data_IF_621813325622
#
_entry.id   IF_621813325622
#
_cell.length_a   1.000
_cell.length_b   1.000
_cell.length_c   1.000
_cell.angle_alpha   90.00
_cell.angle_beta   90.00
_cell.angle_gamma   90.00
#
_symmetry.space_group_name_H-M   'P 1'
#
loop_
_entity.id
_entity.type
_entity.pdbx_description
1 polymer ?
#
# COMPACT_ATOMS: atom_id res chain seq x y z
N UNK A 1 29.86 -14.68 -28.29
CA UNK A 1 28.48 -16.06 -27.39
C UNK A 1 28.38 -15.22 -26.42
N UNK A 2 27.38 -14.68 -26.48
CA UNK A 2 26.41 -13.88 -25.13
C UNK A 2 26.12 -15.25 -24.73
N UNK A 3 26.23 -15.91 -23.18
CA UNK A 3 25.56 -16.06 -22.18
C UNK A 3 23.99 -15.28 -21.85
N UNK A 4 23.29 -16.03 -22.73
CA UNK A 4 21.72 -15.81 -22.15
C UNK A 4 21.57 -16.63 -20.97
N UNK A 5 21.45 -15.64 -20.02
CA UNK A 5 21.12 -15.82 -18.37
C UNK A 5 19.27 -16.47 -18.68
N UNK A 6 19.38 -17.90 -18.45
CA UNK A 6 18.10 -18.52 -18.45
C UNK A 6 16.93 -17.80 -17.68
N UNK A 7 16.32 -16.69 -17.21
CA UNK A 7 15.57 -16.43 -16.38
C UNK A 7 14.50 -17.41 -15.75
N UNK A 8 14.96 -17.65 -14.77
CA UNK A 8 14.37 -18.55 -13.18
C UNK A 8 12.71 -17.93 -12.86
N UNK A 9 12.03 -18.78 -13.59
CA UNK A 9 10.42 -18.35 -13.27
C UNK A 9 9.99 -18.01 -11.65
N UNK A 10 9.34 -16.88 -11.55
CA UNK A 10 8.92 -16.37 -10.62
C UNK A 10 7.39 -17.79 -10.21
N UNK A 11 7.33 -17.70 -8.87
CA UNK A 11 6.09 -17.87 -8.23
C UNK A 11 5.17 -16.59 -7.96
N UNK A 12 3.59 -16.60 -8.51
CA UNK A 12 2.68 -15.80 -8.37
C UNK A 12 2.04 -16.31 -7.74
N UNK A 13 1.50 -16.10 -6.63
CA UNK A 13 0.60 -16.01 -5.64
C UNK A 13 -0.73 -15.05 -6.06
N UNK A 14 -1.96 -14.99 -6.92
CA UNK A 14 -2.57 -14.57 -7.19
C UNK A 14 -3.23 -14.06 -8.55
N UNK A 15 -3.85 -14.98 -8.94
CA UNK A 15 -3.95 -14.37 -10.22
C UNK A 15 -5.20 -13.44 -11.05
N UNK A 16 -5.02 -12.46 -9.92
CA UNK A 16 -6.02 -10.84 -10.15
C UNK A 16 -5.02 -10.26 -11.03
N UNK A 17 -5.22 -8.94 -11.27
CA UNK A 17 -4.83 -8.13 -12.74
C UNK A 17 -3.22 -7.62 -12.69
N UNK A 18 -2.78 -7.86 -11.32
CA UNK A 18 -1.36 -7.28 -11.08
C UNK A 18 -0.56 -8.60 -11.39
N UNK A 19 -0.92 -10.08 -11.00
CA UNK A 19 -0.16 -11.19 -10.92
C UNK A 19 -0.68 -12.08 -12.18
N UNK A 20 -1.38 -11.77 -13.17
CA UNK A 20 -1.38 -11.96 -14.51
C UNK A 20 -0.82 -11.16 -15.36
N UNK A 21 -0.40 -9.93 -15.44
CA UNK A 21 0.35 -8.93 -15.86
C UNK A 21 1.55 -9.60 -15.60
N UNK A 22 2.07 -9.23 -14.33
CA UNK A 22 3.40 -10.03 -14.00
C UNK A 22 3.62 -11.05 -15.07
N UNK A 23 3.06 -12.40 -14.84
CA UNK A 23 3.00 -13.32 -15.55
C UNK A 23 3.01 -13.44 -16.98
N UNK A 24 2.11 -12.47 -17.83
CA UNK A 24 2.35 -12.34 -19.28
C UNK A 24 3.51 -11.58 -19.17
N UNK A 25 4.25 -10.90 -18.79
CA UNK A 25 5.52 -10.18 -19.01
C UNK A 25 6.75 -11.62 -18.99
N UNK A 26 6.84 -12.66 -18.06
CA UNK A 26 7.88 -13.28 -17.49
C UNK A 26 7.28 -14.52 -18.36
N UNK A 27 6.81 -14.98 -19.04
CA UNK A 27 5.91 -15.67 -20.22
C UNK A 27 6.39 -17.12 -19.38
N UNK A 28 6.76 -17.32 -18.33
CA UNK A 28 7.27 -18.81 -18.01
C UNK A 28 7.07 -18.56 -16.57
N UNK A 29 6.29 -18.04 -15.85
CA UNK A 29 5.90 -18.00 -14.44
C UNK A 29 4.85 -18.84 -14.12
N UNK A 30 4.67 -19.11 -12.69
CA UNK A 30 4.03 -20.14 -12.03
C UNK A 30 2.87 -19.43 -11.35
N UNK A 31 1.72 -19.01 -12.21
CA UNK A 31 0.67 -18.40 -11.19
C UNK A 31 -0.13 -19.82 -10.16
N UNK A 32 -0.19 -19.33 -8.85
CA UNK A 32 -1.38 -20.23 -8.05
C UNK A 32 -2.23 -19.30 -7.56
N UNK A 33 -2.95 -20.00 -7.58
CA UNK A 33 -4.36 -19.68 -7.52
C UNK A 33 -5.53 -19.78 -6.27
N UNK A 34 -6.65 -18.82 -6.08
CA UNK A 34 -6.99 -19.21 -4.86
C UNK A 34 -7.15 -20.27 -3.94
N UNK A 35 -6.71 -21.28 -3.60
CA UNK A 35 -7.04 -22.84 -2.62
C UNK A 35 -6.12 -23.73 -3.00
N UNK A 36 -5.59 -23.12 -4.16
CA UNK A 36 -4.07 -24.01 -4.75
C UNK A 36 -3.17 -24.29 -3.95
N UNK A 37 -2.38 -25.12 -3.51
CA UNK A 37 -1.38 -24.96 -2.43
C UNK A 37 -0.21 -24.36 -2.40
N UNK A 38 0.60 -23.94 -2.03
CA UNK A 38 2.44 -23.30 -2.63
C UNK A 38 2.78 -24.46 -2.02
N UNK A 39 2.69 -25.29 -2.92
CA UNK A 39 4.08 -26.53 -3.06
C UNK A 39 4.62 -26.69 -4.31
N UNK A 40 5.98 -27.09 -3.98
CA UNK A 40 6.96 -27.40 -4.92
C UNK A 40 7.17 -26.25 -5.94
N UNK A 41 7.62 -24.82 -5.03
CA UNK A 41 8.35 -23.92 -6.05
C UNK A 41 9.31 -24.07 -6.09
N UNK A 42 9.63 -24.72 -7.32
CA UNK A 42 11.40 -24.01 -7.70
C UNK A 42 12.09 -22.47 -6.99
N UNK A 43 13.22 -22.75 -6.47
CA UNK A 43 14.27 -22.04 -5.56
C UNK A 43 14.03 -20.41 -6.35
N UNK A 44 13.56 -19.59 -5.42
CA UNK A 44 13.29 -18.16 -6.14
C UNK A 44 11.76 -17.75 -5.36
N UNK A 45 12.09 -16.13 -6.02
CA UNK A 45 11.13 -15.36 -5.06
C UNK A 45 9.41 -16.17 -5.36
N UNK A 46 8.83 -15.81 -4.60
CA UNK A 46 7.44 -15.68 -4.24
C UNK A 46 6.53 -14.45 -4.39
N UNK A 47 6.14 -13.85 -5.21
CA UNK A 47 5.23 -12.62 -5.73
C UNK A 47 3.70 -12.96 -4.93
N UNK A 48 3.97 -12.22 -3.86
CA UNK A 48 2.33 -12.25 -3.41
C UNK A 48 1.48 -10.96 -3.90
N UNK A 49 0.65 -11.64 -5.22
CA UNK A 49 -0.46 -10.43 -5.65
C UNK A 49 -1.70 -10.84 -5.54
N UNK A 50 -1.97 -11.02 -4.43
CA UNK A 50 -3.58 -11.13 -3.36
C UNK A 50 -3.95 -9.98 -2.81
N UNK A 51 -5.09 -9.48 -2.33
CA UNK A 51 -5.79 -8.86 -1.39
C UNK A 51 -5.06 -8.75 -0.03
N UNK A 52 -4.78 -7.76 0.88
CA UNK A 52 -4.29 -7.52 1.81
C UNK A 52 -5.34 -8.52 3.13
N UNK A 53 -6.67 -8.88 2.78
CA UNK A 53 -7.43 -9.98 3.53
C UNK A 53 -7.07 -11.21 3.13
N UNK A 54 -6.18 -11.49 2.17
CA UNK A 54 -5.82 -12.86 2.06
C UNK A 54 -4.50 -13.12 2.12
N UNK A 55 -3.22 -12.19 2.64
CA UNK A 55 -2.24 -12.63 3.15
C UNK A 55 -2.28 -13.59 4.34
N UNK A 56 -2.86 -13.39 5.13
CA UNK A 56 -2.73 -14.70 6.26
C UNK A 56 -2.63 -16.19 4.92
N UNK A 57 -3.73 -16.29 4.65
CA UNK A 57 -3.78 -17.84 3.99
C UNK A 57 -2.56 -17.72 3.33
N UNK A 58 -2.09 -16.85 2.17
CA UNK A 58 -0.75 -17.11 1.88
C UNK A 58 0.77 -17.53 3.05
N UNK A 59 0.84 -16.50 3.63
CA UNK A 59 2.00 -17.41 4.79
C UNK A 59 1.68 -18.46 5.54
N UNK A 60 0.21 -19.06 5.88
CA UNK A 60 -0.31 -20.23 6.06
C UNK A 60 0.22 -21.48 5.20
N UNK A 61 -0.27 -20.76 4.05
CA UNK A 61 0.25 -21.94 2.89
C UNK A 61 1.39 -22.42 2.00
N UNK A 62 2.43 -20.62 2.61
CA UNK A 62 3.58 -21.04 2.26
C UNK A 62 4.51 -22.32 3.72
N UNK A 63 5.88 -22.53 2.70
CA UNK A 63 6.03 -23.57 3.65
C UNK A 63 7.47 -22.92 4.59
N UNK A 64 7.50 -22.83 5.91
CA UNK A 64 8.13 -22.00 6.86
C UNK A 64 9.56 -21.69 6.00
N UNK A 65 10.38 -22.51 5.58
CA UNK A 65 11.93 -22.67 5.10
C UNK A 65 11.62 -21.79 3.95
N UNK A 66 10.31 -21.52 3.42
CA UNK A 66 10.09 -20.75 1.70
C UNK A 66 10.02 -19.28 2.32
N UNK A 67 9.05 -18.93 3.61
CA UNK A 67 8.81 -17.62 3.95
C UNK A 67 9.52 -16.00 3.85
N UNK A 68 10.83 -16.88 3.83
CA UNK A 68 11.91 -15.20 3.34
C UNK A 68 11.91 -15.10 1.99
N UNK A 69 11.36 -15.99 1.16
CA UNK A 69 11.43 -15.63 -0.21
C UNK A 69 10.17 -14.80 -0.42
N UNK A 70 9.14 -14.44 0.00
CA UNK A 70 7.92 -14.05 -0.06
C UNK A 70 8.43 -12.61 -0.95
N UNK A 71 7.36 -11.58 -1.60
CA UNK A 71 7.83 -10.70 -2.27
C UNK A 71 6.31 -10.17 -1.66
N UNK A 72 6.10 -9.06 -1.54
CA UNK A 72 4.68 -8.69 -1.18
C UNK A 72 4.56 -7.30 -1.79
N UNK A 73 3.45 -7.39 -2.81
CA UNK A 73 3.03 -6.22 -3.66
C UNK A 73 1.91 -5.34 -3.18
N UNK A 74 1.29 -5.36 -2.45
CA UNK A 74 0.11 -4.67 -1.53
C UNK A 74 0.52 -3.51 -1.62
N UNK A 75 -0.99 -3.16 -1.63
CA UNK A 75 -0.72 -1.35 -1.07
C UNK A 75 -1.45 -1.50 0.26
N UNK A 76 -1.16 0.49 0.53
CA UNK A 76 -1.02 0.51 2.26
C UNK A 76 -0.02 -0.01 3.12
N UNK A 77 -0.11 0.23 4.40
CA UNK A 77 0.97 -0.01 5.61
C UNK A 77 1.34 -1.22 5.74
N UNK A 78 2.34 -2.33 5.71
CA UNK A 78 2.01 -3.61 5.93
C UNK A 78 3.28 -4.06 6.93
N UNK A 79 4.15 -3.04 7.16
CA UNK A 79 5.48 -3.35 8.41
C UNK A 79 4.86 -3.61 9.52
N UNK A 80 3.83 -3.29 10.40
CA UNK A 80 3.23 -3.20 11.61
C UNK A 80 2.59 -5.18 11.42
N UNK A 81 2.32 -5.67 10.73
CA UNK A 81 1.86 -6.82 10.45
C UNK A 81 2.86 -7.73 9.92
N UNK A 82 3.98 -7.39 9.17
CA UNK A 82 5.20 -8.49 8.58
C UNK A 82 5.76 -8.53 10.03
N UNK A 83 6.50 -7.47 10.86
CA UNK A 83 7.14 -7.82 11.77
C UNK A 83 6.48 -8.86 12.52
N UNK A 84 5.08 -8.38 12.80
CA UNK A 84 3.81 -9.59 13.70
C UNK A 84 3.94 -11.13 13.34
N UNK A 85 4.30 -11.07 11.57
CA UNK A 85 4.55 -12.42 10.96
C UNK A 85 5.76 -12.99 11.13
N UNK A 86 7.08 -11.87 11.93
CA UNK A 86 8.43 -12.67 11.60
C UNK A 86 9.10 -12.41 10.27
N UNK A 87 7.87 -11.63 9.42
CA UNK A 87 8.37 -11.09 8.07
C UNK A 87 8.93 -9.90 7.81
N UNK A 88 9.41 -8.89 9.02
CA UNK A 88 9.70 -7.77 8.53
C UNK A 88 11.06 -7.79 7.69
N UNK A 89 11.66 -8.61 7.63
CA UNK A 89 12.57 -8.78 6.87
C UNK A 89 12.46 -9.98 5.24
N UNK A 90 11.68 -9.77 4.95
CA UNK A 90 11.03 -10.95 4.16
C UNK A 90 10.48 -9.79 2.52
N UNK A 91 11.59 -8.81 2.12
CA UNK A 91 11.07 -7.72 1.56
C UNK A 91 12.32 -7.27 0.85
N UNK A 92 13.34 -7.95 0.10
CA UNK A 92 14.20 -7.73 -0.02
C UNK A 92 15.04 -7.05 -1.44
N UNK A 93 13.99 -6.07 -1.45
CA UNK A 93 13.82 -5.65 -3.11
C UNK A 93 14.20 -4.25 -2.26
N UNK A 94 14.03 -3.38 -1.45
CA UNK A 94 14.08 -2.24 -0.85
C UNK A 94 13.90 -1.59 0.43
N UNK A 95 14.95 -1.03 0.94
CA UNK A 95 15.02 -0.79 2.14
C UNK A 95 16.02 0.73 2.57
N UNK A 96 15.28 1.05 3.54
CA UNK A 96 16.21 2.54 4.18
C UNK A 96 15.05 3.48 4.16
N UNK A 97 15.42 4.74 4.40
CA UNK A 97 14.44 6.33 4.70
C UNK A 97 13.90 6.28 3.32
N UNK A 98 14.92 6.79 2.22
CA UNK A 98 14.25 7.24 0.77
C UNK A 98 12.71 6.29 0.63
N UNK A 99 13.13 4.60 0.49
CA UNK A 99 11.85 3.48 0.23
C UNK A 99 10.94 4.17 1.11
N UNK A 100 11.50 4.00 2.54
CA UNK A 100 10.24 4.29 3.66
C UNK A 100 9.11 5.68 3.40
N UNK A 101 10.06 7.04 2.84
CA UNK A 101 9.31 7.83 2.15
C UNK A 101 8.45 7.66 1.21
N UNK A 102 9.18 7.11 -0.18
CA UNK A 102 7.86 6.64 -1.03
C UNK A 102 6.87 6.02 -0.78
N UNK A 103 7.26 5.02 0.27
CA UNK A 103 6.11 4.96 0.45
C UNK A 103 4.74 5.31 1.42
N UNK A 104 5.63 6.02 1.97
CA UNK A 104 4.24 6.98 2.91
C UNK A 104 3.86 7.84 1.73
N UNK A 105 5.03 8.74 0.75
CA UNK A 105 3.98 9.14 -0.44
C UNK A 105 3.22 8.24 -1.22
N UNK A 106 2.98 7.24 -1.29
CA UNK A 106 2.18 6.23 -1.78
C UNK A 106 1.01 6.10 -1.04
N UNK A 107 1.46 6.06 0.16
CA UNK A 107 -0.08 5.43 1.34
C UNK A 107 -0.17 6.79 1.33
N UNK A 108 -0.21 8.34 1.55
CA UNK A 108 -0.72 9.73 1.76
C UNK A 108 -1.57 9.80 0.34
N UNK A 109 -1.45 9.51 -1.02
CA UNK A 109 -1.63 9.73 -2.35
C UNK A 109 -2.93 9.09 -1.96
N UNK A 110 -2.60 7.71 -1.95
CA UNK A 110 -4.48 6.58 -1.83
C UNK A 110 -4.91 7.23 -1.00
N UNK A 111 -4.65 6.98 -0.10
CA UNK A 111 -5.77 8.12 0.86
C UNK A 111 -5.86 9.05 1.13
N UNK A 112 -5.80 9.93 0.70
CA UNK A 112 -5.72 11.60 0.70
C UNK A 112 -7.05 11.50 -0.51
N UNK A 113 -6.50 11.13 -2.19
CA UNK A 113 -7.03 11.10 -3.45
C UNK A 113 -8.54 10.32 -3.20
N UNK A 114 -8.83 9.15 -2.32
CA UNK A 114 -9.66 8.43 -2.32
C UNK A 114 -10.51 8.55 -1.46
N UNK A 115 -10.30 9.19 -0.36
CA UNK A 115 -11.34 9.70 0.80
C UNK A 115 -11.93 10.87 0.43
N UNK A 116 -11.00 11.92 -0.18
CA UNK A 116 -11.43 13.11 -0.11
C UNK A 116 -12.65 12.77 -1.91
N UNK A 117 -12.64 12.19 -2.91
CA UNK A 117 -13.25 11.89 -3.66
C UNK A 117 -14.57 11.13 -3.11
N UNK A 118 -14.38 10.20 -2.15
CA UNK A 118 -15.55 9.15 -1.37
C UNK A 118 -16.48 10.32 -1.15
N UNK A 119 -15.75 11.64 -0.23
CA UNK A 119 -16.81 12.22 0.91
C UNK A 119 -17.38 13.43 -0.38
N UNK A 120 -17.10 13.79 -1.04
CA UNK A 120 -17.25 14.29 -2.09
C UNK A 120 -18.50 14.05 -3.65
N UNK A 121 -18.13 12.66 -3.95
CA UNK A 121 -18.53 12.15 -4.99
C UNK A 121 -18.23 12.23 -6.10
N UNK A 122 -16.58 12.74 -6.02
CA UNK A 122 -15.99 12.70 -7.16
C UNK A 122 -15.02 11.43 -7.49
N UNK A 123 -14.24 11.38 -8.90
CA UNK A 123 -13.31 10.92 -9.39
C UNK A 123 -12.38 11.44 -9.02
N UNK A 124 -11.11 11.01 -9.48
CA UNK A 124 -9.47 11.48 -9.09
C UNK A 124 -9.27 12.69 -9.84
N UNK A 125 -9.86 12.86 -11.25
CA UNK A 125 -9.37 14.37 -11.64
C UNK A 125 -10.20 15.06 -11.64
N UNK A 126 -11.77 15.12 -10.67
CA UNK A 126 -12.46 15.94 -10.15
C UNK A 126 -11.72 16.80 -9.12
N UNK A 127 -11.49 15.68 -8.43
CA UNK A 127 -10.51 15.96 -6.84
C UNK A 127 -9.23 16.98 -6.59
N UNK A 128 -8.24 16.06 -7.88
CA UNK A 128 -6.75 16.87 -8.67
C UNK A 128 -7.62 18.78 -8.56
N UNK A 129 -8.66 18.68 -9.65
CA UNK A 129 -8.91 19.55 -10.72
C UNK A 129 -9.55 20.60 -9.55
N UNK A 130 -10.91 20.40 -8.77
CA UNK A 130 -11.65 21.24 -8.18
C UNK A 130 -11.46 21.28 -6.73
N UNK A 131 -10.66 20.47 -5.75
CA UNK A 131 -10.85 20.36 -4.28
C UNK A 131 -8.88 20.56 -3.93
N UNK A 132 -8.32 21.68 -4.84
CA UNK A 132 -7.01 22.03 -4.38
C UNK A 132 -6.83 22.69 -3.21
N UNK A 133 -7.47 23.06 -2.71
CA UNK A 133 -7.46 23.57 -0.85
C UNK A 133 -7.20 22.06 0.10
N UNK A 134 -8.32 21.43 0.09
CA UNK A 134 -8.61 20.40 0.70
C UNK A 134 -7.75 19.50 0.50
N UNK A 135 -7.36 19.50 -0.68
CA UNK A 135 -6.30 18.13 -0.91
C UNK A 135 -4.67 18.53 -0.54
N UNK A 136 -4.41 19.97 -0.57
CA UNK A 136 -3.60 20.40 -0.13
C UNK A 136 -3.07 20.09 1.46
N UNK A 137 -4.27 20.43 2.13
CA UNK A 137 -4.49 20.28 3.36
C UNK A 137 -4.25 18.89 4.30
N UNK A 138 -5.28 17.80 3.53
CA UNK A 138 -5.07 16.49 3.51
C UNK A 138 -3.44 15.87 3.34
N UNK A 139 -2.96 16.48 2.93
CA UNK A 139 -1.38 15.71 2.27
C UNK A 139 -0.75 15.99 3.15
N UNK A 140 -0.90 17.26 3.51
CA UNK A 140 0.46 17.85 4.25
C UNK A 140 0.00 17.17 5.73
N UNK A 141 -0.97 17.24 6.08
CA UNK A 141 -1.49 16.65 7.92
C UNK A 141 -1.18 15.13 7.66
N UNK A 142 -1.42 14.33 6.86
CA UNK A 142 -1.01 13.23 6.62
C UNK A 142 0.10 12.58 6.46
N UNK A 143 1.27 13.91 5.61
CA UNK A 143 2.82 13.62 5.50
C UNK A 143 3.03 13.59 6.67
N UNK A 144 2.86 14.74 6.82
CA UNK A 144 4.06 15.29 8.43
C UNK A 144 3.35 14.45 9.80
N UNK A 145 2.24 14.09 10.16
CA UNK A 145 2.22 13.15 10.81
C UNK A 145 2.53 11.42 10.88
N UNK A 146 2.39 11.13 9.42
CA UNK A 146 3.17 9.89 9.12
C UNK A 146 4.41 9.91 8.89
N UNK A 147 5.28 10.91 8.50
CA UNK A 147 6.89 11.00 8.88
C UNK A 147 7.16 11.06 10.26
N UNK A 148 6.54 11.94 11.31
CA UNK A 148 7.04 11.50 12.94
C UNK A 148 6.33 10.24 13.28
N UNK A 149 5.72 9.66 12.81
CA UNK A 149 5.17 8.22 13.35
C UNK A 149 6.22 7.23 12.92
N UNK A 150 6.62 7.15 11.49
CA UNK A 150 7.84 6.55 10.68
C UNK A 150 9.17 7.24 11.03
N UNK A 151 9.47 8.11 12.30
CA UNK A 151 10.83 8.50 12.52
C UNK A 151 11.64 8.97 11.60
N UNK A 152 11.11 9.81 10.35
CA UNK A 152 11.74 9.68 8.88
C UNK A 152 11.42 11.41 8.84
N UNK A 153 12.58 12.35 7.93
CA UNK A 153 11.79 13.66 7.34
C UNK A 153 10.59 13.31 6.84
N UNK A 154 9.84 15.02 7.31
CA UNK A 154 9.00 15.17 6.62
C UNK A 154 8.78 15.09 4.92
N UNK A 155 8.26 14.35 4.10
CA UNK A 155 8.68 14.85 2.79
C UNK A 155 8.57 16.41 2.02
N UNK A 156 9.39 16.63 1.72
CA UNK A 156 9.13 17.93 0.62
C UNK A 156 8.71 17.93 -0.50
N UNK A 157 8.01 19.06 -0.82
CA UNK A 157 6.91 18.55 -2.59
C UNK A 157 6.38 17.47 -2.56
N UNK A 158 6.10 16.42 -1.79
CA UNK A 158 5.32 15.87 -1.79
C UNK A 158 4.21 16.26 -2.95
N UNK A 159 3.36 17.11 -2.47
CA UNK A 159 1.71 17.36 -2.80
C UNK A 159 2.00 17.99 -4.69
N UNK A 160 2.24 18.70 -4.83
CA UNK A 160 2.95 18.48 -6.51
C UNK A 160 2.95 17.10 -7.15
N UNK A 161 4.25 16.61 -6.49
CA UNK A 161 4.26 14.91 -7.09
C UNK A 161 3.35 14.16 -6.88
N UNK A 162 2.50 14.33 -5.80
CA UNK A 162 1.22 13.17 -5.71
C UNK A 162 -0.12 14.12 -7.22
N UNK A 163 0.23 15.41 -7.16
CA UNK A 163 -0.84 16.03 -7.72
C UNK A 163 -0.45 15.35 -9.25
N UNK A 164 0.52 15.51 -9.79
CA UNK A 164 0.87 15.01 -11.34
C UNK A 164 0.91 13.12 -10.80
N UNK A 165 0.76 12.49 -10.51
CA UNK A 165 0.31 10.93 -10.44
C UNK A 165 -1.23 10.97 -10.40
N UNK A 166 -2.11 12.13 -9.98
CA UNK A 166 -2.95 12.09 -10.05
C UNK A 166 -4.04 12.77 -11.39
N UNK A 167 -3.36 13.30 -12.02
CA UNK A 167 -3.32 13.72 -13.46
C UNK A 167 -3.35 12.33 -14.44
N UNK A 168 -2.29 11.64 -14.14
CA UNK A 168 -2.26 10.68 -15.12
C UNK A 168 -3.48 9.36 -15.06
N UNK A 169 -4.40 9.26 -13.70
CA UNK A 169 -5.20 8.46 -13.29
C UNK A 169 -6.41 9.18 -13.28
N UNK A 170 -6.63 10.21 -13.71
CA UNK A 170 -7.97 11.25 -13.57
C UNK A 170 -9.25 10.87 -13.53
N UNK A 171 -9.20 9.73 -14.40
CA UNK A 171 -10.04 8.92 -14.30
C UNK A 171 -11.17 7.79 -13.58
N UNK A 172 -10.06 7.50 -13.07
CA UNK A 172 -10.27 6.25 -12.02
C UNK A 172 -11.54 6.99 -11.14
N UNK A 173 -12.19 5.76 -10.51
CA UNK A 173 -13.25 6.42 -9.89
C UNK A 173 -12.76 6.00 -8.56
N UNK A 174 -13.22 6.92 -7.08
CA UNK A 174 -12.81 6.94 -5.87
C UNK A 174 -13.88 6.04 -5.38
N UNK A 175 -12.94 5.32 -4.34
CA UNK A 175 -13.60 4.54 -3.46
C UNK A 175 -12.26 4.24 -2.05
N UNK A 176 -12.79 4.34 -0.96
CA UNK A 176 -12.06 3.15 0.35
C UNK A 176 -11.90 2.15 0.41
N UNK A 177 -10.84 1.46 0.04
CA UNK A 177 -10.85 0.27 0.43
C UNK A 177 -9.49 -0.38 1.02
N UNK A 178 -9.79 -1.45 1.63
CA UNK A 178 -8.42 -1.95 2.40
C UNK A 178 -8.89 -1.08 3.80
N UNK A 179 -8.99 -0.77 4.09
CA UNK A 179 -9.53 -0.03 5.04
C UNK A 179 -8.36 0.71 6.17
N UNK A 180 -7.95 -1.00 6.99
CA UNK A 180 -7.30 -0.90 8.00
C UNK A 180 -5.34 -0.48 7.35
N UNK A 181 -5.23 -1.40 6.82
CA UNK A 181 -4.19 -0.54 5.97
C UNK A 181 -3.46 0.30 5.20
N UNK A 182 -4.87 1.55 4.81
CA UNK A 182 -4.81 2.66 4.37
C UNK A 182 -5.28 3.71 5.19
N UNK A 183 -6.14 4.29 5.12
CA UNK A 183 -7.11 5.61 6.06
C UNK A 183 -6.87 4.89 7.52
N UNK A 184 -6.93 3.45 7.59
CA UNK A 184 -7.06 2.45 9.38
C UNK A 184 -5.73 2.83 10.02
N UNK A 185 -4.49 3.27 9.22
CA UNK A 185 -3.21 3.76 9.53
C UNK A 185 -2.96 4.69 10.43
N UNK A 186 -3.18 5.62 9.56
CA UNK A 186 -3.51 7.42 10.06
C UNK A 186 -4.73 7.15 11.24
N UNK A 187 -5.75 6.32 11.36
CA UNK A 187 -6.88 6.34 12.23
C UNK A 187 -6.54 6.18 13.76
N UNK A 188 -5.51 4.94 13.27
CA UNK A 188 -5.44 3.59 14.93
C UNK A 188 -4.56 5.30 15.33
N UNK A 189 -3.27 5.79 14.39
CA UNK A 189 -2.41 6.67 15.18
C UNK A 189 -3.43 7.77 15.84
N UNK A 190 -4.45 8.29 15.18
CA UNK A 190 -5.02 9.32 15.62
C UNK A 190 -5.93 8.65 17.20
N UNK A 191 -6.84 7.48 17.27
CA UNK A 191 -7.26 7.26 18.16
C UNK A 191 -6.26 6.81 19.25
N UNK A 192 -4.83 6.12 19.21
CA UNK A 192 -3.48 6.05 20.52
C UNK A 192 -3.39 7.52 20.78
N UNK A 193 -3.23 8.31 19.86
CA UNK A 193 -2.94 9.77 20.69
C UNK A 193 -4.06 10.70 21.73
N UNK A 194 -5.39 10.48 20.97
CA UNK A 194 -6.31 10.57 21.41
C UNK A 194 -6.61 10.02 22.93
N UNK A 195 -6.38 8.89 23.25
CA UNK A 195 -6.59 8.24 23.93
C UNK A 195 -5.55 8.27 25.20
N UNK A 196 -4.15 8.74 24.76
CA UNK A 196 -3.32 9.37 25.81
C UNK A 196 -3.86 10.76 26.03
N UNK A 197 -4.93 11.24 25.42
CA UNK A 197 -5.00 13.06 25.94
C UNK A 197 -4.47 13.93 25.18
N UNK A 198 -3.14 13.07 24.33
CA UNK A 198 -2.84 14.41 23.04
C UNK A 198 -3.84 14.55 21.95
N UNK A 199 -3.33 16.02 21.32
CA UNK A 199 -3.87 16.10 20.28
C UNK A 199 -4.31 15.44 19.23
N UNK A 200 -5.42 15.05 18.16
CA UNK A 200 -5.22 14.35 17.35
C UNK A 200 -4.76 14.98 16.15
N UNK A 201 -3.24 13.88 15.74
CA UNK A 201 -2.70 14.58 14.56
C UNK A 201 -3.31 14.24 13.03
N UNK A 202 -3.98 14.54 12.91
CA UNK A 202 -4.87 14.36 11.53
C UNK A 202 -6.28 14.85 11.94
N UNK A 203 -6.76 15.45 12.14
CA UNK A 203 -7.77 16.04 12.48
C UNK A 203 -8.70 16.19 11.44
N UNK A 204 -7.92 17.23 10.20
CA UNK A 204 -8.90 17.11 8.96
C UNK A 204 -9.23 15.56 8.44
N UNK A 205 -8.73 14.68 8.66
CA UNK A 205 -8.60 13.37 8.18
C UNK A 205 -9.55 12.63 8.94
N UNK A 206 -9.66 12.72 10.24
CA UNK A 206 -10.73 12.09 11.14
C UNK A 206 -12.03 12.75 10.77
N UNK A 207 -12.38 13.87 10.34
CA UNK A 207 -13.46 14.58 10.20
C UNK A 207 -13.71 14.10 8.52
N UNK A 208 -13.46 14.05 8.05
CA UNK A 208 -13.49 13.14 6.51
C UNK A 208 -14.39 11.82 6.73
N UNK A 209 -13.11 11.17 7.48
CA UNK A 209 -13.85 9.63 8.40
C UNK A 209 -15.09 9.48 8.24
N UNK A 210 -15.53 10.79 9.39
CA UNK A 210 -16.94 10.68 9.75
C UNK A 210 -18.00 11.21 8.92
N UNK A 211 -17.24 12.15 7.80
CA UNK A 211 -18.38 12.33 6.78
C UNK A 211 -18.60 11.44 6.06
N UNK A 212 -17.67 10.72 5.82
CA UNK A 212 -18.04 9.48 4.64
C UNK A 212 -18.78 8.27 5.67
N UNK A 213 -18.95 8.25 6.70
CA UNK A 213 -19.70 6.98 7.88
C UNK A 213 -18.33 5.95 7.83
N UNK A 214 -17.03 5.42 7.81
CA UNK A 214 -15.96 5.49 8.11
C UNK A 214 -15.38 5.53 9.64
N UNK A 215 -15.22 4.60 10.42
CA UNK A 215 -14.53 4.36 11.03
C UNK A 215 -13.67 5.62 11.46
N UNK A 216 -13.77 6.10 12.83
CA UNK A 216 -13.23 7.95 13.32
C UNK A 216 -12.86 7.77 14.63
#
# INVERSE_FOLDING_TARGET
>A
MSCAATLKPFTIVGAGRVGLAIAEIGGSDVVIRRGEPVVSLEAGPILVCTRNDDLEAVVQATPPDRRQDLVFLQNGMLQPWLDAHGLGEATQVLHGADFTAAMLDKLVWISAFMLLGVAFGENVGQVESGRKQELAQLIAELSTGGAAELGIPAPHGCYERLLAYGRSVAHYPTAVKEFSWRNGWFHAISQRELAAGRPDPFPYHSRLLLQCGLPA
#
